data_IF_938223111368
#
_entry.id   IF_938223111368
#
_cell.length_a   1.000
_cell.length_b   1.000
_cell.length_c   1.000
_cell.angle_alpha   90.00
_cell.angle_beta   90.00
_cell.angle_gamma   90.00
#
_symmetry.space_group_name_H-M   'P 1'
#
loop_
_entity.id
_entity.type
_entity.pdbx_description
1 polymer ?
#
# COMPACT_ATOMS: atom_id res chain seq x y z
N UNK A 1 -5.91 -7.39 -17.57
CA UNK A 1 -5.92 -8.31 -16.64
C UNK A 1 -6.34 -8.04 -15.28
N UNK A 2 -6.09 -8.65 -14.49
CA UNK A 2 -6.44 -8.70 -12.98
C UNK A 2 -5.50 -8.59 -12.27
N UNK A 3 -4.70 -7.64 -10.85
CA UNK A 3 -3.45 -7.88 -11.08
C UNK A 3 -3.62 -7.91 -9.48
N UNK A 4 -3.28 -8.47 -8.61
CA UNK A 4 -2.95 -8.31 -7.40
C UNK A 4 -1.83 -8.09 -6.30
N UNK A 5 -1.42 -6.81 -5.81
CA UNK A 5 -0.27 -6.87 -4.86
C UNK A 5 -0.94 -7.21 -3.56
N UNK A 6 0.17 -8.28 -2.93
CA UNK A 6 0.42 -8.47 -1.35
C UNK A 6 1.02 -8.14 -0.63
N UNK A 7 1.03 -7.38 0.01
CA UNK A 7 2.09 -7.01 1.04
C UNK A 7 1.75 -7.52 2.46
N UNK A 8 2.87 -7.58 3.69
CA UNK A 8 2.41 -7.93 5.09
C UNK A 8 2.04 -6.15 5.38
N UNK A 9 2.90 -5.24 4.98
CA UNK A 9 2.40 -3.70 5.77
C UNK A 9 2.00 -3.04 4.62
N UNK A 10 0.91 -1.53 4.89
CA UNK A 10 0.97 -0.66 3.80
C UNK A 10 2.72 -0.34 3.56
N UNK A 11 3.37 0.56 2.42
CA UNK A 11 4.41 0.70 1.65
C UNK A 11 5.18 -0.73 1.43
N UNK A 12 4.61 -2.35 1.46
CA UNK A 12 5.78 -3.20 0.99
C UNK A 12 5.91 -2.88 -0.69
N UNK A 13 4.07 -3.15 -1.27
CA UNK A 13 3.78 -3.12 -2.42
C UNK A 13 4.79 -1.57 -3.46
N UNK A 14 4.60 -0.39 -3.08
CA UNK A 14 5.39 0.46 -2.84
C UNK A 14 6.84 0.59 -3.84
N UNK A 15 7.46 -0.29 -2.17
CA UNK A 15 8.62 -0.25 -2.40
C UNK A 15 8.94 -2.09 -3.43
N UNK A 16 8.41 -2.88 -3.50
CA UNK A 16 9.45 -3.75 -3.54
C UNK A 16 8.59 -4.04 -5.30
N UNK A 17 7.35 -3.06 -5.69
CA UNK A 17 7.16 -3.34 -6.92
C UNK A 17 6.20 -2.12 -7.61
N UNK A 18 6.31 -0.70 -7.08
CA UNK A 18 5.49 -0.02 -7.37
C UNK A 18 5.51 0.76 -8.71
N UNK A 19 6.42 0.87 -9.47
CA UNK A 19 6.90 0.81 -11.05
C UNK A 19 6.06 -0.62 -11.72
N UNK A 20 5.92 -1.73 -11.33
CA UNK A 20 5.45 -2.73 -12.50
C UNK A 20 4.04 -2.29 -12.22
N UNK A 21 3.19 -2.14 -11.20
CA UNK A 21 1.85 -2.06 -10.82
C UNK A 21 1.35 -0.53 -11.53
N UNK A 22 2.31 0.48 -11.84
CA UNK A 22 2.02 1.55 -12.21
C UNK A 22 1.99 1.03 -14.30
N UNK A 23 2.96 0.12 -14.41
CA UNK A 23 3.03 -0.53 -16.02
C UNK A 23 1.87 -1.08 -16.45
N UNK A 24 1.11 -1.63 -15.29
CA UNK A 24 -0.12 -2.38 -15.38
C UNK A 24 -1.32 -1.74 -15.35
N UNK A 25 -1.47 -0.88 -14.69
CA UNK A 25 -2.16 0.39 -14.52
C UNK A 25 -2.54 1.48 -15.20
N UNK A 26 -1.18 1.73 -16.24
CA UNK A 26 -1.21 2.48 -17.77
C UNK A 26 -1.41 1.62 -18.37
N UNK A 27 -1.20 0.42 -18.47
CA UNK A 27 -1.58 -0.73 -19.95
C UNK A 27 -3.00 -1.07 -19.52
N UNK A 28 -3.90 0.13 -18.80
CA UNK A 28 -5.37 -0.38 -18.36
C UNK A 28 -5.97 -1.67 -17.92
N UNK A 29 -5.09 -2.39 -16.87
CA UNK A 29 -5.17 -3.45 -16.13
C UNK A 29 -5.76 -3.13 -14.88
N UNK A 30 -6.75 -4.06 -14.03
CA UNK A 30 -7.30 -3.61 -13.04
C UNK A 30 -6.23 -4.14 -11.57
N UNK A 31 -5.31 -3.08 -10.95
CA UNK A 31 -4.27 -2.95 -10.05
C UNK A 31 -5.27 -3.00 -8.67
N UNK A 32 -5.37 -4.15 -7.64
CA UNK A 32 -5.26 -4.09 -6.64
C UNK A 32 -4.23 -3.92 -5.45
N UNK A 33 -4.11 -3.39 -4.27
CA UNK A 33 -3.02 -3.02 -3.30
C UNK A 33 -3.84 -3.95 -1.88
N UNK A 34 -3.52 -4.92 -1.55
CA UNK A 34 -3.44 -5.34 0.21
C UNK A 34 -2.90 -5.23 0.81
N UNK A 35 -3.05 -5.11 1.92
CA UNK A 35 -2.04 -5.33 3.30
C UNK A 35 -2.45 -5.88 4.34
N UNK A 36 -1.78 -7.27 4.89
CA UNK A 36 -2.07 -7.65 5.59
C UNK A 36 -2.08 -7.46 7.28
N UNK A 37 -1.67 -6.57 7.36
CA UNK A 37 -1.56 -5.73 8.52
C UNK A 37 -2.09 -3.86 8.26
N UNK A 38 -2.08 -3.13 9.74
CA UNK A 38 -2.71 -1.88 9.14
C UNK A 38 -1.25 -1.05 9.39
N UNK A 39 -0.10 -1.97 10.11
CA UNK A 39 1.00 -1.25 9.88
C UNK A 39 1.28 -0.66 11.36
N UNK A 40 0.89 -0.85 12.18
CA UNK A 40 0.26 -0.19 13.33
C UNK A 40 1.81 -0.12 14.40
N UNK A 41 2.45 -0.97 14.19
CA UNK A 41 3.97 -1.18 14.82
C UNK A 41 5.36 -0.21 14.60
N UNK A 42 5.01 0.44 13.55
CA UNK A 42 6.27 0.82 12.87
C UNK A 42 6.96 2.00 13.23
N UNK A 43 5.92 2.62 13.98
CA UNK A 43 6.38 4.48 14.59
C UNK A 43 6.99 4.27 15.69
N UNK A 44 7.90 5.18 15.94
CA UNK A 44 8.27 5.63 17.59
C UNK A 44 7.46 6.47 17.95
N UNK A 45 6.86 6.44 19.18
CA UNK A 45 6.13 7.38 20.09
C UNK A 45 5.01 7.67 19.17
N UNK A 46 4.44 7.20 18.44
CA UNK A 46 3.17 7.15 17.76
C UNK A 46 1.92 6.36 18.91
N UNK A 47 1.11 6.69 19.04
CA UNK A 47 0.19 5.38 19.57
C UNK A 47 0.04 4.48 18.16
N UNK A 48 -0.66 3.26 18.43
CA UNK A 48 -0.74 2.35 17.21
C UNK A 48 -2.12 2.63 16.35
N UNK A 49 -2.91 2.80 16.97
CA UNK A 49 -4.41 3.63 16.42
C UNK A 49 -4.38 4.24 15.71
N UNK A 50 -3.35 5.59 15.72
CA UNK A 50 -2.94 6.79 15.09
C UNK A 50 -2.62 6.40 14.24
N UNK A 51 -0.99 5.39 14.36
CA UNK A 51 -0.35 4.90 13.12
C UNK A 51 -1.44 4.52 12.25
N UNK A 52 -1.93 3.26 12.51
CA UNK A 52 -2.72 2.91 11.00
C UNK A 52 -3.45 3.74 10.46
N UNK A 53 -4.49 4.78 11.49
CA UNK A 53 -4.77 5.47 10.24
C UNK A 53 -4.04 6.48 9.08
N UNK A 54 -3.10 6.74 10.03
CA UNK A 54 -1.83 7.78 9.18
C UNK A 54 -1.30 6.52 7.91
N UNK A 55 -1.29 5.31 8.12
CA UNK A 55 -0.51 4.74 7.18
C UNK A 55 -2.23 4.28 6.26
N UNK A 56 -3.21 3.89 6.20
CA UNK A 56 -4.27 3.96 5.73
C UNK A 56 -4.36 5.30 4.54
N UNK A 57 -4.58 6.32 4.74
CA UNK A 57 -4.17 7.82 4.10
C UNK A 57 -2.86 7.70 3.52
N UNK A 58 -1.61 7.22 3.88
CA UNK A 58 -0.93 7.11 3.09
C UNK A 58 -1.08 5.92 2.04
N UNK A 59 -1.28 5.08 2.26
CA UNK A 59 -1.47 4.19 0.83
C UNK A 59 -2.61 4.04 -0.09
N UNK A 60 -3.54 5.17 0.60
CA UNK A 60 -5.08 5.35 0.16
C UNK A 60 -4.03 6.45 -1.27
N UNK A 61 -3.39 7.78 -0.87
CA UNK A 61 -2.26 8.43 -1.16
C UNK A 61 -1.67 7.93 -2.67
N UNK A 62 -0.92 7.05 -2.38
CA UNK A 62 0.18 6.05 -2.76
C UNK A 62 -0.64 5.58 -4.25
N UNK A 63 -1.70 4.90 -3.64
CA UNK A 63 -2.45 4.26 -4.78
C UNK A 63 -2.74 4.74 -5.76
N UNK A 64 -3.18 6.00 -5.30
CA UNK A 64 -4.05 7.13 -6.58
C UNK A 64 -3.03 7.96 -7.41
N UNK A 65 -1.47 7.69 -7.46
CA UNK A 65 -0.71 8.21 -8.24
C UNK A 65 -0.97 7.24 -9.48
#
# INVERSE_FOLDING_TARGET
MNVLALGAHPDDADIGCGGALALHADAGDRVTITCATDGEAGGIGTAPTALAAIRREETEAAAAV
#
